data_IF_615415760761
#
_entry.id   IF_615415760761
#
_cell.length_a   1.000
_cell.length_b   1.000
_cell.length_c   1.000
_cell.angle_alpha   90.00
_cell.angle_beta   90.00
_cell.angle_gamma   90.00
#
_symmetry.space_group_name_H-M   'P 1'
#
loop_
_entity.id
_entity.type
_entity.pdbx_description
1 polymer ?
#
# COMPACT_ATOMS: atom_id res chain seq x y z
N UNK A 1 3.45 -10.67 38.29
CA UNK A 1 3.91 -11.09 37.42
C UNK A 1 3.07 -11.94 35.87
N UNK A 2 2.10 -12.36 36.19
CA UNK A 2 1.22 -13.36 35.47
C UNK A 2 0.33 -11.78 34.14
N UNK A 3 -0.54 -10.76 35.41
CA UNK A 3 -1.03 -9.88 34.46
C UNK A 3 -0.22 -9.24 33.00
N UNK A 4 1.14 -8.88 33.78
CA UNK A 4 2.03 -8.01 32.56
C UNK A 4 1.93 -9.03 31.50
N UNK A 5 2.40 -10.25 31.89
CA UNK A 5 2.44 -11.72 30.69
C UNK A 5 1.07 -11.18 29.61
N UNK A 6 -0.07 -11.16 30.63
CA UNK A 6 -1.01 -11.51 29.45
C UNK A 6 -1.35 -10.17 28.36
N UNK A 7 -1.34 -9.05 29.38
CA UNK A 7 -1.56 -7.76 28.81
C UNK A 7 -0.83 -7.84 27.68
N UNK A 8 0.60 -8.32 27.71
CA UNK A 8 1.50 -7.86 26.38
C UNK A 8 1.07 -8.77 25.21
N UNK A 9 0.69 -10.03 25.46
CA UNK A 9 0.18 -11.31 24.84
C UNK A 9 -0.71 -10.58 24.08
N UNK A 10 -1.30 -10.02 24.39
CA UNK A 10 -2.98 -8.97 23.94
C UNK A 10 -2.67 -8.02 22.84
N UNK A 11 -1.68 -7.19 23.27
CA UNK A 11 -0.68 -6.37 22.57
C UNK A 11 -0.54 -6.74 21.14
N UNK A 12 0.51 -7.64 21.36
CA UNK A 12 1.39 -7.84 20.21
C UNK A 12 0.41 -9.01 19.21
N UNK A 13 -0.90 -9.11 19.71
CA UNK A 13 -1.93 -9.96 18.79
C UNK A 13 -2.72 -8.50 18.27
N UNK A 14 -2.74 -7.55 18.85
CA UNK A 14 -3.57 -6.54 18.37
C UNK A 14 -2.59 -6.15 17.05
N UNK A 15 -0.95 -5.95 17.35
CA UNK A 15 -0.61 -5.35 16.37
C UNK A 15 -0.49 -6.10 14.98
N UNK A 16 -0.45 -7.14 15.18
CA UNK A 16 -0.18 -8.49 14.01
C UNK A 16 -1.81 -8.30 13.59
N UNK A 17 -2.93 -8.32 13.98
CA UNK A 17 -3.95 -8.07 13.52
C UNK A 17 -4.15 -6.46 12.55
N UNK A 18 -3.74 -5.59 12.80
CA UNK A 18 -3.24 -4.05 12.08
C UNK A 18 -2.27 -4.60 11.51
N UNK A 19 -1.18 -4.97 11.54
CA UNK A 19 -0.52 -5.09 9.97
C UNK A 19 -1.20 -6.33 9.16
N UNK A 20 -2.15 -7.48 9.19
CA UNK A 20 -2.78 -7.76 8.46
C UNK A 20 -4.02 -7.06 7.58
N UNK A 21 -4.97 -6.50 8.43
CA UNK A 21 -5.81 -5.45 8.11
C UNK A 21 -4.99 -4.22 7.08
N UNK A 22 -3.86 -3.96 7.17
CA UNK A 22 -3.28 -3.08 6.25
C UNK A 22 -2.63 -3.62 5.18
N UNK A 23 -1.88 -4.61 4.93
CA UNK A 23 -1.84 -6.12 3.99
C UNK A 23 -3.04 -5.87 3.18
N UNK A 24 -4.41 -6.26 3.09
CA UNK A 24 -5.77 -5.93 2.63
C UNK A 24 -5.93 -4.85 1.81
N UNK A 25 -6.07 -3.47 3.07
CA UNK A 25 -6.16 -2.13 2.53
C UNK A 25 -4.90 -1.78 1.44
N UNK A 26 -3.83 -2.64 1.35
CA UNK A 26 -2.81 -2.64 0.31
C UNK A 26 -3.46 -2.77 -1.12
N UNK A 27 -3.82 -4.15 -0.63
CA UNK A 27 -3.93 -5.08 -2.02
C UNK A 27 -5.17 -4.55 -2.60
N UNK A 28 -6.11 -4.16 -1.61
CA UNK A 28 -7.64 -3.43 -1.98
C UNK A 28 -7.10 -2.30 -3.32
N UNK A 29 -6.26 -1.07 -2.56
CA UNK A 29 -5.51 -0.37 -3.40
C UNK A 29 -4.85 -0.64 -4.47
N UNK A 30 -4.23 -1.46 -4.58
CA UNK A 30 -3.87 -2.33 -5.82
C UNK A 30 -4.71 -2.76 -6.85
N UNK A 31 -5.78 -3.31 -6.53
CA UNK A 31 -7.16 -3.91 -7.33
C UNK A 31 -7.67 -2.96 -8.19
N UNK A 32 -7.92 -1.45 -7.64
CA UNK A 32 -8.84 -0.50 -7.94
C UNK A 32 -7.63 0.43 -9.50
N UNK A 33 -6.32 0.12 -8.60
CA UNK A 33 -5.23 0.95 -9.45
C UNK A 33 -5.50 0.11 -10.65
N UNK A 34 -5.36 -1.39 -10.61
CA UNK A 34 -5.37 -2.45 -11.48
C UNK A 34 -6.46 -1.75 -12.68
N UNK A 35 -8.27 -1.12 -12.34
CA UNK A 35 -8.88 -1.03 -13.25
C UNK A 35 -8.45 -0.32 -13.70
N UNK A 36 -8.27 0.92 -13.39
CA UNK A 36 -8.16 2.46 -13.51
C UNK A 36 -7.45 1.97 -15.09
N UNK A 37 -5.84 1.56 -14.87
CA UNK A 37 -5.34 1.39 -15.64
C UNK A 37 -5.40 0.16 -16.87
N UNK A 38 -6.39 -0.76 -16.99
CA UNK A 38 -7.35 -1.67 -17.69
C UNK A 38 -7.87 -0.74 -18.67
N UNK A 39 -9.24 -0.10 -17.86
CA UNK A 39 -9.36 1.13 -18.69
C UNK A 39 -9.22 1.91 -19.35
N UNK A 40 -8.05 2.43 -19.40
CA UNK A 40 -6.74 3.39 -19.66
C UNK A 40 -6.54 2.94 -21.15
N UNK A 41 -6.20 1.40 -20.45
CA UNK A 41 -5.46 0.50 -21.94
C UNK A 41 -5.68 0.87 -23.49
N UNK A 42 -7.07 1.33 -23.87
CA UNK A 42 -7.49 1.05 -25.21
C UNK A 42 -7.17 2.41 -25.83
N UNK A 43 -6.50 2.37 -26.47
CA UNK A 43 -5.74 3.49 -27.72
C UNK A 43 -6.72 4.67 -28.04
N UNK A 44 -8.01 4.04 -28.35
CA UNK A 44 -9.11 5.05 -29.10
C UNK A 44 -9.68 5.99 -27.87
N UNK A 45 -9.42 5.43 -26.70
CA UNK A 45 -10.37 6.41 -25.96
C UNK A 45 -9.43 7.32 -24.45
N UNK A 46 -9.45 8.19 -25.65
CA UNK A 46 -9.25 9.36 -24.41
C UNK A 46 -10.65 9.75 -23.15
N UNK A 47 -10.01 9.94 -22.30
CA UNK A 47 -10.94 10.00 -21.32
C UNK A 47 -11.36 12.04 -21.20
N UNK A 48 -12.74 11.85 -21.39
CA UNK A 48 -13.55 12.70 -21.12
C UNK A 48 -13.50 13.35 -19.73
N UNK A 49 -13.69 14.50 -19.43
CA UNK A 49 -13.30 15.35 -18.16
C UNK A 49 -13.94 14.91 -17.60
N UNK A 50 -15.40 14.02 -17.23
CA UNK A 50 -16.22 13.73 -16.25
C UNK A 50 -15.64 12.08 -15.51
N UNK A 51 -14.77 11.46 -16.32
CA UNK A 51 -13.51 10.28 -16.02
C UNK A 51 -12.99 10.42 -15.78
N UNK A 52 -11.73 11.59 -16.12
CA UNK A 52 -10.92 12.09 -15.33
C UNK A 52 -11.10 12.58 -13.92
N UNK A 53 -11.80 13.06 -13.97
CA UNK A 53 -12.39 13.92 -12.61
C UNK A 53 -12.29 12.44 -11.73
N UNK A 54 -13.68 11.69 -12.11
CA UNK A 54 -13.70 10.60 -10.71
C UNK A 54 -12.30 9.78 -10.44
N UNK A 55 -11.52 9.65 -11.28
CA UNK A 55 -10.25 8.71 -11.54
C UNK A 55 -9.21 9.71 -10.44
N UNK A 56 -9.16 11.21 -10.77
CA UNK A 56 -8.38 11.80 -10.13
C UNK A 56 -8.98 12.00 -8.11
N UNK A 57 -9.95 11.95 -8.53
CA UNK A 57 -10.48 12.11 -6.98
C UNK A 57 -10.34 10.70 -5.98
N UNK A 58 -10.35 9.72 -6.59
CA UNK A 58 -10.36 8.15 -6.27
C UNK A 58 -8.64 8.07 -5.96
N UNK A 59 -7.39 8.71 -6.75
CA UNK A 59 -5.85 8.54 -6.76
C UNK A 59 -6.00 9.79 -5.62
N UNK A 60 -6.88 10.64 -4.99
CA UNK A 60 -6.81 11.64 -4.34
C UNK A 60 -6.78 11.36 -2.84
N UNK A 61 -8.03 10.58 -3.05
CA UNK A 61 -8.68 9.63 -1.75
C UNK A 61 -7.18 8.49 -1.15
N UNK A 62 -6.93 7.75 -2.32
CA UNK A 62 -5.65 6.78 -2.34
C UNK A 62 -4.71 7.23 -1.52
N UNK A 63 -4.48 8.64 -1.92
CA UNK A 63 -3.30 9.26 -1.45
C UNK A 63 -3.30 9.41 0.33
N UNK A 64 -4.53 10.15 0.54
CA UNK A 64 -5.15 10.44 1.90
C UNK A 64 -4.76 8.70 2.99
N UNK A 65 -5.43 8.07 2.23
CA UNK A 65 -5.30 6.60 2.78
C UNK A 65 -3.71 6.03 3.16
N UNK A 66 -3.25 5.93 2.21
CA UNK A 66 -1.74 6.23 2.08
C UNK A 66 -0.65 6.80 3.13
N UNK A 67 -0.75 8.20 3.44
CA UNK A 67 -0.52 9.02 4.03
C UNK A 67 -0.69 8.29 5.72
N UNK A 68 -2.04 8.24 6.05
CA UNK A 68 -2.31 7.43 7.22
C UNK A 68 -1.98 6.21 7.77
N UNK A 69 -2.20 5.36 6.63
CA UNK A 69 -1.21 4.17 7.13
C UNK A 69 0.49 4.43 7.15
N UNK A 70 1.09 5.15 6.60
CA UNK A 70 2.86 5.62 6.28
C UNK A 70 2.77 5.99 7.72
N UNK A 71 1.94 7.42 8.34
CA UNK A 71 2.23 7.62 9.98
C UNK A 71 1.77 6.42 10.95
N UNK A 72 1.09 5.73 11.02
CA UNK A 72 0.32 4.43 11.79
C UNK A 72 1.64 3.51 11.74
N UNK A 73 2.22 2.95 10.68
CA UNK A 73 3.61 2.19 10.60
C UNK A 73 4.37 2.61 11.19
N UNK A 74 4.93 4.41 10.85
CA UNK A 74 5.87 4.59 11.37
C UNK A 74 5.67 4.87 13.22
N UNK A 75 4.98 5.06 13.85
CA UNK A 75 4.60 4.94 15.20
C UNK A 75 4.22 3.70 15.61
N UNK A 76 3.72 2.55 15.23
CA UNK A 76 3.97 0.72 15.35
C UNK A 76 5.33 0.94 15.50
N UNK A 77 6.13 0.79 14.66
CA UNK A 77 7.59 1.20 14.41
C UNK A 77 8.44 1.24 15.63
N UNK A 78 8.19 2.91 15.82
CA UNK A 78 8.75 3.90 17.04
C UNK A 78 8.50 3.30 18.37
N UNK A 79 7.13 2.96 18.54
CA UNK A 79 6.55 2.38 19.99
C UNK A 79 7.29 0.86 20.23
N UNK A 80 6.53 0.19 19.35
CA UNK A 80 7.80 -1.32 19.20
C UNK A 80 9.39 -1.08 19.12
N UNK A 81 10.09 -0.58 18.81
CA UNK A 81 11.55 -0.38 18.71
C UNK A 81 12.12 0.39 20.48
N UNK A 82 10.84 1.11 20.64
CA UNK A 82 11.37 1.95 22.49
C UNK A 82 11.11 0.50 23.35
N UNK A 83 10.29 -0.26 23.15
CA UNK A 83 9.79 -1.27 24.07
C UNK A 83 10.94 -2.20 23.91
N UNK A 84 11.95 -2.66 22.76
CA UNK A 84 12.56 -3.64 22.94
C UNK A 84 13.97 -3.24 23.59
N UNK A 85 14.03 -1.67 23.28
CA UNK A 85 15.14 -1.23 23.70
C UNK A 85 15.48 -1.05 25.64
N UNK A 86 13.79 -1.11 26.05
CA UNK A 86 13.84 -1.12 27.46
C UNK A 86 13.73 -2.06 27.80
N UNK A 87 13.99 -3.45 27.13
CA UNK A 87 13.42 -4.87 27.45
C UNK A 87 12.09 -5.02 28.30
N UNK A 88 10.99 -4.32 27.52
CA UNK A 88 10.03 -4.58 27.56
C UNK A 88 8.96 -5.57 26.68
N UNK A 89 9.73 -5.33 25.47
CA UNK A 89 9.26 -6.75 24.83
C UNK A 89 10.59 -7.41 24.39
N UNK A 90 10.47 -8.67 24.38
CA UNK A 90 11.87 -8.88 23.33
C UNK A 90 11.99 -9.55 22.25
N UNK A 91 10.56 -9.89 21.68
CA UNK A 91 10.23 -10.07 20.11
C UNK A 91 10.05 -8.91 19.43
N UNK A 92 11.14 -8.99 18.31
CA UNK A 92 11.35 -7.70 17.12
C UNK A 92 10.15 -7.74 15.96
N UNK A 93 9.66 -9.38 15.69
CA UNK A 93 8.96 -9.94 14.39
C UNK A 93 7.68 -8.35 13.86
N UNK A 94 7.08 -8.15 15.38
CA UNK A 94 6.30 -6.87 14.65
C UNK A 94 6.85 -5.49 14.59
N UNK A 95 8.06 -5.35 14.96
CA UNK A 95 8.99 -4.25 14.33
C UNK A 95 9.58 -4.92 12.84
N UNK A 96 10.11 -5.87 12.89
CA UNK A 96 10.53 -6.70 11.29
C UNK A 96 9.40 -6.40 9.84
N UNK A 97 8.05 -6.86 10.71
CA UNK A 97 6.72 -6.84 9.61
C UNK A 97 6.41 -5.51 9.54
N UNK A 98 6.32 -4.50 10.07
CA UNK A 98 5.85 -3.46 10.13
C UNK A 98 6.84 -2.46 9.02
N UNK A 99 8.39 -2.65 9.21
CA UNK A 99 9.47 -2.33 8.05
C UNK A 99 9.05 -2.53 6.33
N UNK A 100 8.70 -4.12 6.54
CA UNK A 100 8.72 -5.03 5.50
C UNK A 100 6.81 -4.35 4.99
N UNK A 101 5.80 -4.54 5.87
CA UNK A 101 4.70 -3.37 5.35
C UNK A 101 4.86 -2.19 4.58
N UNK A 102 5.69 -1.18 5.47
CA UNK A 102 5.71 0.03 5.36
C UNK A 102 6.33 -0.23 3.71
N UNK A 103 7.46 -0.69 3.51
CA UNK A 103 8.41 -0.55 2.03
C UNK A 103 7.16 -1.17 0.83
N UNK A 104 6.51 -2.14 1.30
CA UNK A 104 5.02 -2.55 0.44
C UNK A 104 4.48 -0.86 -0.18
N UNK A 105 3.83 -0.17 1.31
CA UNK A 105 3.35 1.27 1.32
C UNK A 105 3.68 2.11 0.09
N UNK A 106 5.21 1.87 -0.08
CA UNK A 106 5.99 2.65 -1.12
C UNK A 106 6.13 1.97 -2.66
N UNK A 107 5.47 0.80 -2.53
CA UNK A 107 5.41 0.13 -3.97
C UNK A 107 4.21 0.87 -4.48
N UNK A 108 2.93 0.99 -3.74
CA UNK A 108 1.77 0.61 -3.98
C UNK A 108 1.72 2.36 -3.86
N UNK A 109 2.39 3.15 -3.21
CA UNK A 109 2.84 4.76 -3.80
C UNK A 109 3.23 4.66 -5.64
N UNK A 110 4.44 4.21 -5.66
CA UNK A 110 4.65 4.07 -7.19
C UNK A 110 3.49 4.07 -7.95
N UNK A 111 3.01 3.01 -7.87
CA UNK A 111 1.73 2.13 -8.74
C UNK A 111 0.34 3.22 -8.92
N UNK A 112 0.55 4.32 -8.15
CA UNK A 112 -0.33 5.22 -7.52
C UNK A 112 -0.07 6.17 -8.75
N UNK A 113 0.87 7.17 -8.22
CA UNK A 113 1.41 7.22 -9.31
C UNK A 113 1.91 7.30 -10.75
N UNK A 114 2.51 6.04 -11.33
CA UNK A 114 1.70 6.01 -12.66
C UNK A 114 1.05 5.69 -12.96
N UNK A 115 -0.15 5.43 -12.14
CA UNK A 115 -1.53 5.72 -12.61
C UNK A 115 -2.10 7.15 -13.17
N UNK A 116 -1.64 7.83 -11.72
CA UNK A 116 -1.91 9.27 -12.07
C UNK A 116 -1.07 10.08 -13.24
N UNK A 117 0.33 9.66 -14.01
CA UNK A 117 1.05 9.80 -15.11
C UNK A 117 -0.44 9.58 -16.68
N UNK A 118 -0.80 8.15 -15.98
CA UNK A 118 -1.36 7.46 -17.64
C UNK A 118 -2.79 8.72 -16.98
N UNK A 119 -3.85 8.77 -16.28
CA UNK A 119 -4.99 9.82 -16.37
C UNK A 119 -4.51 10.94 -16.79
N UNK A 120 -3.00 11.60 -16.04
CA UNK A 120 -3.35 12.91 -17.32
C UNK A 120 -3.05 12.78 -18.80
N UNK A 121 -2.02 11.66 -18.77
CA UNK A 121 -1.68 11.46 -20.49
C UNK A 121 -2.50 11.35 -21.21
N UNK A 122 -3.59 10.24 -21.01
CA UNK A 122 -4.58 10.08 -21.88
C UNK A 122 -6.27 10.87 -21.31
N UNK A 123 -5.80 11.93 -20.97
CA UNK A 123 -6.85 12.78 -21.06
C UNK A 123 -6.74 13.76 -22.41
N UNK A 124 -8.31 14.12 -23.03
CA UNK A 124 -8.59 15.07 -24.35
C UNK A 124 -7.28 16.38 -24.15
N UNK A 125 -7.35 17.09 -23.30
CA UNK A 125 -6.54 18.26 -22.98
C UNK A 125 -4.94 17.90 -23.25
N UNK A 126 -4.34 16.79 -23.18
CA UNK A 126 -2.99 16.91 -22.92
C UNK A 126 -2.13 17.01 -24.09
N UNK A 127 -1.25 17.86 -24.27
CA UNK A 127 -0.32 18.51 -25.19
C UNK A 127 1.01 18.05 -25.08
N UNK A 128 1.27 17.52 -24.62
CA UNK A 128 2.71 16.99 -23.92
C UNK A 128 3.43 15.89 -24.49
N UNK A 129 4.60 15.29 -24.73
CA UNK A 129 4.62 13.86 -25.13
C UNK A 129 4.18 12.97 -24.81
N UNK A 130 3.13 11.99 -24.76
CA UNK A 130 2.83 10.73 -24.46
C UNK A 130 3.40 9.47 -23.88
N UNK A 131 3.74 9.26 -23.07
CA UNK A 131 4.73 8.21 -22.31
C UNK A 131 3.72 7.19 -21.40
N UNK A 132 2.45 7.43 -21.91
CA UNK A 132 1.25 6.54 -20.94
C UNK A 132 1.48 4.75 -21.49
N UNK A 133 2.03 4.24 -22.24
CA UNK A 133 2.30 2.87 -22.79
C UNK A 133 3.74 2.14 -22.01
N UNK A 134 4.76 2.93 -21.68
CA UNK A 134 5.92 2.94 -20.96
C UNK A 134 5.15 3.14 -19.23
N UNK A 135 4.46 3.77 -18.62
CA UNK A 135 4.00 4.06 -17.61
C UNK A 135 2.82 2.51 -17.04
N UNK A 136 2.23 2.84 -18.12
CA UNK A 136 1.46 1.01 -18.23
C UNK A 136 2.20 -0.15 -18.07
N UNK A 137 3.48 -0.62 -18.99
CA UNK A 137 4.46 -0.94 -18.81
C UNK A 137 5.24 -1.89 -17.72
N UNK A 138 5.09 -0.02 -16.98
CA UNK A 138 6.62 0.02 -15.73
C UNK A 138 4.69 -0.50 -14.34
N UNK A 139 3.79 0.06 -14.43
CA UNK A 139 2.88 -0.85 -13.60
C UNK A 139 2.33 -2.01 -13.52
N UNK A 140 2.27 -2.73 -15.05
CA UNK A 140 2.09 -3.75 -14.84
C UNK A 140 2.75 -5.19 -14.59
N UNK A 141 4.41 -4.85 -14.70
CA UNK A 141 5.57 -5.30 -14.04
C UNK A 141 5.58 -5.38 -12.26
N UNK A 142 5.45 -3.93 -11.85
CA UNK A 142 5.33 -4.07 -10.62
C UNK A 142 4.25 -4.45 -9.64
N UNK A 143 2.66 -4.17 -10.49
CA UNK A 143 1.45 -4.43 -9.66
C UNK A 143 1.50 -6.14 -9.30
N UNK A 144 1.89 -7.22 -10.56
CA UNK A 144 2.20 -8.22 -9.87
C UNK A 144 3.14 -8.64 -9.24
N UNK A 145 4.03 -7.78 -8.96
CA UNK A 145 5.32 -8.41 -8.11
C UNK A 145 5.03 -8.04 -6.95
N UNK A 146 4.18 -6.53 -6.40
CA UNK A 146 3.82 -6.07 -5.65
C UNK A 146 2.39 -7.00 -4.66
N UNK A 147 1.75 -7.23 -5.36
CA UNK A 147 0.73 -8.74 -5.22
C UNK A 147 1.36 -9.97 -4.51
N UNK A 148 2.00 -10.46 -4.88
CA UNK A 148 2.95 -11.25 -4.48
C UNK A 148 3.59 -11.52 -3.06
N UNK A 149 4.31 -10.28 -3.50
CA UNK A 149 4.94 -9.62 -1.96
C UNK A 149 4.20 -9.99 -0.88
N UNK A 150 2.90 -8.84 -1.26
CA UNK A 150 1.83 -8.64 0.10
C UNK A 150 1.59 -10.44 0.15
N UNK A 151 0.93 -11.10 -0.71
CA UNK A 151 0.58 -12.82 -0.41
C UNK A 151 1.58 -13.42 1.10
N UNK A 152 2.69 -13.25 0.06
CA UNK A 152 4.43 -13.84 0.91
C UNK A 152 3.91 -13.30 2.54
N UNK A 153 4.04 -12.18 2.30
CA UNK A 153 4.33 -11.50 3.96
C UNK A 153 3.01 -11.82 4.98
N UNK A 154 1.91 -11.88 4.31
CA UNK A 154 0.37 -12.05 4.97
C UNK A 154 0.42 -13.65 5.13
N UNK A 155 1.12 -14.88 4.33
CA UNK A 155 0.85 -16.01 5.16
C UNK A 155 2.12 -16.17 6.08
N UNK A 156 3.36 -15.39 5.52
CA UNK A 156 4.19 -15.58 6.88
C UNK A 156 3.90 -15.12 8.40
N UNK A 157 3.37 -13.88 8.31
CA UNK A 157 2.33 -13.54 9.60
C UNK A 157 1.58 -14.04 9.80
N UNK A 158 0.81 -14.98 9.40
CA UNK A 158 -0.54 -16.11 9.66
C UNK A 158 0.26 -17.08 10.20
N UNK A 159 1.38 -17.47 9.30
CA UNK A 159 2.28 -19.16 10.33
C UNK A 159 2.88 -18.64 11.73
N UNK A 160 3.07 -17.21 12.20
CA UNK A 160 3.72 -17.18 13.59
C UNK A 160 2.79 -17.16 13.92
N UNK A 161 1.80 -17.13 14.14
CA UNK A 161 0.36 -17.24 15.40
C UNK A 161 0.01 -18.24 15.79
#
# INVERSE_FOLDING_TARGET
MSEQISLQKSGEHQEVRDLQRILLEQQDDIMALCTVIEQLRMPEQNIYSKDKQHNVAMLEQMQERQQQRFQHLDQLIFTNRRQLKKGEITDNSVVTYSKEVRKLEAGVRTLRLFCEDVVKMTAVDYTEPNRAGERIYYFDKRSKTLQVEIHALREEIDKKQ
#
